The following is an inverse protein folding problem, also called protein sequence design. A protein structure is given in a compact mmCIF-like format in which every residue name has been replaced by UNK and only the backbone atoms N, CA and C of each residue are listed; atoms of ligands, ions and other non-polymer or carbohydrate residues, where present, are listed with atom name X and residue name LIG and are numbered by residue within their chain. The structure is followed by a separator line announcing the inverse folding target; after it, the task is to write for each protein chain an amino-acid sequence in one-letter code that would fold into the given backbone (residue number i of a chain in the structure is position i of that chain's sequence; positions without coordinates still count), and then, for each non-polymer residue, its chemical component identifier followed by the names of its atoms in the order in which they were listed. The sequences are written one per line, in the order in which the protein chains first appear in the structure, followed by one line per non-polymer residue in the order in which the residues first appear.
data_IF_402905846046
#
_entry.id   IF_402905846046
#
_cell.length_a   1.000
_cell.length_b   1.000
_cell.length_c   1.000
_cell.angle_alpha   90.00
_cell.angle_beta   90.00
_cell.angle_gamma   90.00
#
_symmetry.space_group_name_H-M   'P 1'
#
loop_
_entity.id
_entity.type
_entity.pdbx_description
1 polymer ?
#
# COMPACT_ATOMS: atom_id res chain seq x y z
N UNK A 1 -13.16 18.16 3.96
CA UNK A 1 -11.93 18.63 4.17
C UNK A 1 -10.75 17.41 5.37
N UNK A 2 -9.64 17.53 4.60
CA UNK A 2 -8.84 16.44 5.42
C UNK A 2 -7.65 17.43 5.76
N UNK A 3 -7.09 17.38 6.72
CA UNK A 3 -5.78 17.92 7.04
C UNK A 3 -4.35 16.84 6.82
N UNK A 4 -3.41 16.90 6.06
CA UNK A 4 -2.50 16.08 5.47
C UNK A 4 -1.08 16.53 5.85
N UNK A 5 -0.18 15.38 6.21
CA UNK A 5 1.57 15.92 6.29
C UNK A 5 2.18 15.16 5.30
N UNK A 6 3.19 15.09 5.27
CA UNK A 6 4.26 13.94 4.77
C UNK A 6 4.86 13.40 5.86
N UNK A 7 5.01 12.25 5.28
CA UNK A 7 6.12 11.03 6.72
C UNK A 7 6.94 10.31 5.37
N UNK A 8 8.57 10.67 6.13
CA UNK A 8 9.56 10.27 5.83
C UNK A 8 10.80 10.92 5.90
N UNK A 9 11.89 10.88 5.39
CA UNK A 9 13.24 11.24 6.15
C UNK A 9 13.32 12.31 5.01
N UNK A 10 13.61 13.55 5.67
CA UNK A 10 13.96 14.81 4.64
C UNK A 10 15.31 15.52 4.75
N UNK A 11 16.31 14.67 4.98
CA UNK A 11 17.45 14.68 4.98
C UNK A 11 18.16 16.34 5.22
N UNK A 12 17.47 17.10 6.31
CA UNK A 12 17.85 18.59 6.31
C UNK A 12 18.03 19.50 5.04
N UNK A 13 17.19 19.26 4.24
CA UNK A 13 17.08 19.80 3.38
C UNK A 13 16.18 20.77 3.22
N UNK A 14 16.05 21.80 3.18
CA UNK A 14 15.33 23.17 2.24
C UNK A 14 14.19 22.41 1.10
N UNK A 15 12.67 22.05 1.97
CA UNK A 15 12.46 21.29 0.97
C UNK A 15 11.83 22.32 -0.21
N UNK A 16 11.38 24.08 0.36
CA UNK A 16 11.78 24.48 -0.62
C UNK A 16 11.94 24.87 -1.62
N UNK A 17 13.01 24.53 -1.61
CA UNK A 17 13.84 24.42 -2.95
C UNK A 17 13.95 23.05 -3.81
N UNK A 18 12.96 22.65 -3.31
CA UNK A 18 13.31 20.86 -3.85
C UNK A 18 12.44 20.69 -5.32
N UNK A 19 12.22 19.53 -5.87
CA UNK A 19 11.31 19.15 -6.96
C UNK A 19 10.86 17.76 -6.42
N UNK A 20 9.24 17.55 -6.69
CA UNK A 20 8.94 16.54 -6.27
C UNK A 20 8.25 15.90 -7.49
N UNK A 21 8.19 14.66 -7.39
CA UNK A 21 7.11 13.77 -8.69
C UNK A 21 5.79 13.30 -7.73
N UNK A 22 4.46 13.33 -8.39
CA UNK A 22 3.36 12.99 -8.07
C UNK A 22 2.76 11.95 -8.73
N UNK A 23 3.29 10.79 -8.66
CA UNK A 23 2.72 9.79 -9.23
C UNK A 23 0.96 9.51 -9.28
N UNK A 24 0.03 9.58 -10.03
CA UNK A 24 -1.28 9.46 -10.45
C UNK A 24 -1.63 7.96 -10.72
N UNK A 25 -2.16 7.41 -9.98
CA UNK A 25 -2.84 5.97 -9.94
C UNK A 25 -4.27 6.54 -10.04
N UNK A 26 -4.74 6.66 -11.86
CA UNK A 26 -6.18 7.34 -12.01
C UNK A 26 -7.08 5.65 -11.34
N UNK A 27 -8.35 6.29 -11.09
CA UNK A 27 -9.06 5.94 -10.49
C UNK A 27 -9.03 5.20 -8.94
N UNK A 28 -8.33 5.71 -8.26
CA UNK A 28 -7.93 5.75 -6.77
C UNK A 28 -8.47 6.53 -6.39
N UNK A 29 -9.12 6.20 -5.12
CA UNK A 29 -10.19 7.38 -4.34
C UNK A 29 -9.18 8.40 -3.30
N UNK A 30 -7.89 8.38 -3.49
CA UNK A 30 -7.01 9.15 -2.62
C UNK A 30 -6.30 10.10 -3.32
N UNK A 31 -6.56 9.88 -5.02
CA UNK A 31 -6.47 10.87 -5.92
C UNK A 31 -7.56 11.66 -6.58
N UNK A 32 -8.75 11.82 -5.35
CA UNK A 32 -9.53 12.46 -6.35
C UNK A 32 -10.45 13.31 -5.18
N UNK A 33 -10.91 13.98 -5.53
CA UNK A 33 -12.02 14.85 -4.37
C UNK A 33 -11.06 15.67 -3.51
N UNK A 34 -11.59 15.79 -2.39
CA UNK A 34 -11.10 16.73 -1.09
C UNK A 34 -9.68 16.16 -0.66
N UNK A 35 -9.14 14.54 -1.15
CA UNK A 35 -7.85 14.13 -0.46
C UNK A 35 -6.63 14.39 -1.80
N UNK A 36 -7.38 14.67 -3.29
CA UNK A 36 -6.36 15.17 -4.16
C UNK A 36 -6.15 16.53 -3.52
N UNK A 37 -7.08 17.42 -3.53
CA UNK A 37 -6.92 18.76 -2.93
C UNK A 37 -6.24 18.99 -1.90
N UNK A 38 -6.59 18.38 -0.91
CA UNK A 38 -5.51 18.32 0.50
C UNK A 38 -4.20 18.10 0.19
N UNK A 39 -3.73 17.20 -0.97
CA UNK A 39 -2.52 16.40 -1.30
C UNK A 39 -1.71 17.90 -2.27
N UNK A 40 -2.14 18.37 -3.23
CA UNK A 40 -2.35 19.68 -3.95
C UNK A 40 -1.66 20.73 -2.62
N UNK A 41 -2.73 21.15 -1.79
CA UNK A 41 -2.53 22.05 -0.57
C UNK A 41 -0.97 22.26 -0.15
N UNK A 42 -0.92 20.81 0.39
CA UNK A 42 0.40 20.37 1.26
C UNK A 42 1.47 20.46 0.14
N UNK A 43 1.57 19.95 -1.29
CA UNK A 43 2.46 20.08 -2.20
C UNK A 43 3.15 21.56 -2.69
N UNK A 44 2.21 22.36 -2.73
CA UNK A 44 1.89 23.86 -3.13
C UNK A 44 2.89 24.50 -1.69
N UNK A 45 2.87 24.11 -0.38
CA UNK A 45 3.05 24.66 0.56
C UNK A 45 4.24 23.89 1.24
N UNK A 46 5.13 22.88 0.51
CA UNK A 46 6.17 22.53 1.16
C UNK A 46 7.45 22.69 -0.02
N UNK A 47 7.31 22.29 -1.37
CA UNK A 47 8.10 22.37 -2.34
C UNK A 47 8.06 23.54 -3.52
N UNK A 48 9.03 23.50 -3.91
CA UNK A 48 9.52 24.59 -5.45
C UNK A 48 9.14 24.13 -6.58
N UNK A 49 8.88 22.71 -6.90
CA UNK A 49 8.84 22.86 -7.95
C UNK A 49 7.95 21.28 -8.10
N UNK A 50 7.66 20.88 -8.54
CA UNK A 50 6.49 19.40 -8.55
C UNK A 50 6.04 18.91 -10.08
N UNK A 51 5.99 17.60 -10.73
CA UNK A 51 5.98 16.81 -11.86
C UNK A 51 4.42 16.00 -11.38
N UNK A 52 3.72 15.87 -12.03
CA UNK A 52 2.50 15.36 -11.49
C UNK A 52 2.50 14.30 -12.49
N UNK A 53 2.74 12.97 -12.76
CA UNK A 53 2.74 12.52 -13.53
C UNK A 53 1.41 11.16 -13.33
N UNK A 54 0.54 11.21 -14.69
CA UNK A 54 -0.53 11.00 -14.65
C UNK A 54 -0.53 8.96 -15.31
N UNK A 55 -0.58 8.31 -14.38
CA UNK A 55 -0.21 6.74 -14.51
C UNK A 55 -1.24 5.96 -15.35
N UNK A 56 -1.71 6.40 -16.52
CA UNK A 56 -3.00 6.19 -16.61
C UNK A 56 -3.23 4.95 -17.82
N UNK A 57 -2.26 4.84 -18.70
CA UNK A 57 -1.81 3.40 -19.61
C UNK A 57 -1.08 2.46 -18.88
N UNK A 58 -0.47 2.56 -17.80
CA UNK A 58 -0.05 1.46 -17.09
C UNK A 58 -1.01 0.73 -16.49
N UNK A 59 -2.15 0.99 -16.30
CA UNK A 59 -3.10 -0.05 -15.99
C UNK A 59 -3.99 -0.68 -16.90
N UNK A 60 -2.98 -0.85 -18.37
CA UNK A 60 -3.44 -1.88 -19.82
C UNK A 60 -2.90 -2.86 -19.24
N UNK A 61 -1.81 -3.10 -18.48
CA UNK A 61 -1.86 -4.51 -17.71
C UNK A 61 -2.70 -4.84 -17.01
N UNK A 62 -3.25 -4.16 -16.25
CA UNK A 62 -3.97 -5.10 -15.36
C UNK A 62 -5.59 -4.56 -15.68
N UNK A 63 -6.02 -4.11 -16.14
CA UNK A 63 -7.28 -4.00 -17.01
C UNK A 63 -7.94 -5.02 -17.68
N UNK A 64 -8.76 -5.74 -17.11
CA UNK A 64 -9.87 -6.39 -17.25
C UNK A 64 -10.15 -5.88 -19.25
N UNK A 65 -10.14 -6.87 -20.21
CA UNK A 65 -10.82 -6.83 -21.41
C UNK A 65 -12.66 -6.82 -21.01
N UNK A 66 -13.18 -5.53 -21.12
CA UNK A 66 -14.47 -5.36 -21.11
C UNK A 66 -15.17 -6.35 -22.63
N UNK A 67 -14.93 -6.33 -23.33
CA UNK A 67 -15.00 -6.89 -24.18
C UNK A 67 -14.52 -8.20 -25.06
N UNK A 68 -14.66 -9.13 -25.95
CA UNK A 68 -14.16 -10.07 -26.29
C UNK A 68 -13.33 -9.66 -27.25
N UNK A 69 -13.34 -8.46 -28.06
CA UNK A 69 -12.66 -8.01 -29.15
C UNK A 69 -12.18 -6.61 -28.65
N UNK A 70 -11.90 -6.56 -27.24
CA UNK A 70 -11.09 -5.29 -27.24
C UNK A 70 -9.06 -5.68 -27.18
N UNK A 71 -8.79 -4.92 -28.13
CA UNK A 71 -7.65 -4.92 -28.99
C UNK A 71 -6.28 -3.91 -27.37
N UNK A 72 -5.25 -4.37 -27.33
CA UNK A 72 -4.35 -3.82 -26.81
C UNK A 72 -4.44 -2.20 -27.05
N UNK A 73 -4.48 -1.77 -28.27
CA UNK A 73 -4.83 -0.24 -28.70
C UNK A 73 -6.49 0.30 -28.11
N UNK A 74 -7.12 -0.15 -28.42
CA UNK A 74 -8.70 -0.12 -27.83
C UNK A 74 -8.53 0.12 -26.25
N UNK A 75 -7.75 -0.40 -25.22
CA UNK A 75 -7.74 -0.25 -23.85
C UNK A 75 -6.81 0.28 -24.01
N UNK A 76 -5.70 0.52 -24.15
CA UNK A 76 -4.91 1.87 -24.32
C UNK A 76 -5.33 3.39 -24.02
N UNK A 77 -6.32 3.62 -25.52
CA UNK A 77 -7.06 4.81 -25.78
C UNK A 77 -8.46 4.77 -24.80
N UNK A 78 -8.67 3.65 -24.47
CA UNK A 78 -10.12 3.68 -23.05
C UNK A 78 -9.35 4.25 -21.97
N UNK A 79 -8.08 4.02 -21.24
CA UNK A 79 -7.18 4.44 -20.09
C UNK A 79 -6.82 5.65 -20.80
N UNK A 80 -6.40 6.40 -21.57
CA UNK A 80 -5.69 7.44 -21.80
C UNK A 80 -7.09 8.67 -21.82
N UNK A 81 -8.12 8.18 -22.18
CA UNK A 81 -9.47 9.03 -21.79
C UNK A 81 -9.59 8.70 -20.41
N UNK A 82 -9.44 8.01 -19.86
CA UNK A 82 -9.76 7.64 -18.25
C UNK A 82 -9.03 9.43 -17.44
N UNK A 83 -7.50 8.88 -18.17
CA UNK A 83 -6.49 9.88 -18.04
C UNK A 83 -6.55 11.32 -17.77
N UNK A 84 -7.53 11.52 -19.22
CA UNK A 84 -8.44 13.18 -19.54
C UNK A 84 -9.18 13.64 -18.49
N UNK A 85 -10.27 12.64 -18.68
CA UNK A 85 -11.59 12.65 -17.64
C UNK A 85 -10.72 12.82 -16.04
N UNK A 86 -9.87 12.29 -15.21
CA UNK A 86 -9.09 12.96 -14.29
C UNK A 86 -8.55 13.80 -13.73
N UNK A 87 -8.21 14.49 -15.01
CA UNK A 87 -7.21 15.48 -15.41
C UNK A 87 -8.56 16.98 -15.47
N UNK A 88 -9.28 16.89 -16.16
CA UNK A 88 -11.10 17.55 -16.15
C UNK A 88 -11.18 17.35 -14.54
N UNK A 89 -12.40 16.63 -14.16
CA UNK A 89 -12.43 16.44 -12.92
C UNK A 89 -11.25 17.28 -12.03
N UNK A 90 -10.17 17.62 -11.90
CA UNK A 90 -9.18 17.65 -10.77
C UNK A 90 -8.97 18.65 -11.23
N UNK A 91 -9.24 19.58 -12.58
CA UNK A 91 -8.63 20.78 -12.82
C UNK A 91 -8.90 22.12 -11.74
N UNK A 92 -10.12 21.97 -10.69
CA UNK A 92 -9.94 23.64 -9.67
C UNK A 92 -9.25 22.96 -8.61
N UNK A 93 -8.89 21.86 -8.24
CA UNK A 93 -7.42 21.58 -7.39
C UNK A 93 -5.99 21.96 -8.61
N UNK A 94 -5.69 21.47 -9.64
CA UNK A 94 -4.41 21.58 -10.02
C UNK A 94 -4.54 23.43 -10.33
N UNK A 95 -5.49 24.09 -10.92
CA UNK A 95 -5.23 25.64 -10.92
C UNK A 95 -4.93 26.02 -9.46
N UNK A 96 -4.70 25.26 -8.13
CA UNK A 96 -4.41 26.13 -6.79
C UNK A 96 -2.76 25.36 -7.01
N UNK A 97 -2.40 24.87 -7.67
CA UNK A 97 -0.77 25.16 -7.83
C UNK A 97 0.34 26.12 -8.08
N UNK A 98 0.70 26.86 -7.17
CA UNK A 98 1.33 27.93 -7.52
C UNK A 98 2.48 27.97 -7.85
N UNK A 99 3.27 26.73 -7.19
CA UNK A 99 4.89 26.52 -7.70
C UNK A 99 4.71 26.16 -9.07
N UNK A 100 6.22 25.89 -9.94
CA UNK A 100 6.33 25.62 -10.95
C UNK A 100 5.97 24.11 -10.79
N UNK A 101 5.36 23.96 -11.94
CA UNK A 101 4.68 22.43 -11.97
C UNK A 101 4.97 21.74 -13.83
N UNK A 102 4.72 20.87 -14.00
CA UNK A 102 4.12 20.27 -15.30
C UNK A 102 3.17 18.97 -14.88
N UNK A 103 2.52 18.22 -16.10
CA UNK A 103 1.86 17.25 -15.80
C UNK A 103 2.49 16.39 -17.01
N UNK A 104 2.59 15.42 -16.87
CA UNK A 104 3.73 14.52 -17.70
C UNK A 104 2.33 13.10 -17.89
N UNK A 105 1.89 12.31 -19.61
CA UNK A 105 1.30 11.24 -19.51
C UNK A 105 2.46 10.00 -19.15
N UNK A 106 1.56 8.72 -19.34
CA UNK A 106 2.62 7.46 -18.80
C UNK A 106 3.26 7.34 -20.02
N UNK A 107 2.64 7.61 -21.30
CA UNK A 107 3.25 6.79 -22.59
C UNK A 107 4.42 8.45 -22.78
N UNK A 108 4.49 9.07 -22.34
CA UNK A 108 5.59 9.94 -22.39
C UNK A 108 6.91 9.25 -21.98
N UNK A 109 7.19 8.48 -20.79
CA UNK A 109 7.86 7.53 -20.19
C UNK A 109 7.98 6.68 -21.50
N UNK A 110 7.35 5.69 -21.74
CA UNK A 110 7.45 4.67 -22.61
C UNK A 110 7.60 5.08 -24.09
N UNK A 111 7.78 5.89 -24.73
CA UNK A 111 8.73 6.52 -25.60
C UNK A 111 9.40 7.47 -25.62
N UNK A 112 10.17 7.61 -24.29
CA UNK A 112 11.46 7.95 -24.32
C UNK A 112 12.62 6.89 -24.30
N UNK A 113 13.54 7.92 -25.36
CA UNK A 113 14.73 6.32 -26.04
C UNK A 113 15.37 5.53 -25.13
N UNK A 114 15.43 6.10 -23.59
CA UNK A 114 16.16 5.40 -22.50
C UNK A 114 15.56 4.18 -22.09
N UNK A 115 14.29 4.19 -22.16
CA UNK A 115 12.89 3.35 -21.24
C UNK A 115 13.30 2.12 -21.84
N UNK A 116 14.03 1.91 -22.91
CA UNK A 116 14.52 0.30 -23.08
C UNK A 116 15.22 -0.44 -22.46
N UNK A 117 16.03 0.68 -22.25
CA UNK A 117 17.77 0.21 -21.84
C UNK A 117 17.41 0.26 -19.92
N UNK A 118 16.55 0.94 -19.43
CA UNK A 118 16.14 0.85 -18.01
C UNK A 118 14.90 -0.52 -18.03
N UNK A 119 14.34 -0.60 -19.22
CA UNK A 119 13.34 -2.31 -19.22
C UNK A 119 13.88 -3.23 -19.02
N UNK A 120 14.83 -2.89 -20.05
CA UNK A 120 16.02 -4.85 -19.70
C UNK A 120 17.03 -4.42 -18.42
N UNK A 121 17.34 -3.69 -17.84
CA UNK A 121 18.13 -3.64 -16.75
C UNK A 121 17.00 -4.01 -15.86
N UNK A 122 15.58 -3.86 -15.01
CA UNK A 122 14.80 -4.62 -14.79
C UNK A 122 14.83 -5.86 -15.15
N UNK A 123 14.58 -6.54 -16.47
CA UNK A 123 14.20 -7.90 -17.18
C UNK A 123 15.33 -8.32 -16.49
N UNK A 124 16.72 -8.17 -16.20
CA UNK A 124 18.30 -8.30 -16.24
C UNK A 124 18.07 -9.03 -14.76
N UNK A 125 17.90 -7.90 -13.90
CA UNK A 125 17.23 -7.78 -12.72
C UNK A 125 16.38 -9.43 -11.93
N UNK A 126 15.61 -9.05 -12.63
CA UNK A 126 14.10 -10.47 -12.47
C UNK A 126 14.80 -11.31 -12.57
N UNK A 127 15.66 -12.02 -13.37
CA UNK A 127 15.66 -12.87 -14.13
C UNK A 127 17.16 -13.28 -13.46
N UNK A 128 18.14 -12.43 -12.53
CA UNK A 128 19.43 -13.27 -12.19
C UNK A 128 19.21 -12.48 -10.38
N UNK A 129 18.63 -11.84 -10.32
CA UNK A 129 18.81 -11.52 -8.52
C UNK A 129 17.84 -12.23 -8.12
N UNK A 130 17.42 -12.92 -7.07
CA UNK A 130 16.99 -13.59 -5.92
C UNK A 130 16.11 -12.60 -5.62
N UNK A 131 16.95 -11.90 -4.54
CA UNK A 131 15.50 -10.62 -4.01
C UNK A 131 15.03 -9.78 -4.62
N UNK A 132 15.74 -9.50 -5.48
CA UNK A 132 14.69 -8.54 -6.49
C UNK A 132 13.68 -9.07 -6.65
N UNK A 133 13.77 -9.89 -7.21
CA UNK A 133 12.61 -11.13 -7.80
C UNK A 133 11.70 -11.54 -6.69
N UNK A 134 11.68 -11.43 -5.34
CA UNK A 134 11.32 -12.03 -4.47
C UNK A 134 10.20 -10.59 -4.08
N UNK A 135 10.86 -9.52 -4.26
CA UNK A 135 10.33 -8.05 -4.14
C UNK A 135 9.33 -7.74 -5.02
N UNK A 136 9.47 -8.23 -6.28
CA UNK A 136 8.44 -7.61 -7.65
C UNK A 136 7.33 -9.13 -7.39
N UNK A 137 7.54 -10.52 -7.00
CA UNK A 137 6.49 -11.75 -6.71
C UNK A 137 5.71 -10.69 -5.85
N UNK A 138 6.39 -10.41 -4.48
CA UNK A 138 5.56 -9.72 -3.27
C UNK A 138 4.54 -8.48 -3.36
N UNK A 139 5.41 -7.44 -4.77
CA UNK A 139 4.01 -6.97 -5.20
C UNK A 139 3.22 -7.41 -5.86
N UNK A 140 3.09 -7.99 -7.07
CA UNK A 140 2.17 -8.92 -7.63
C UNK A 140 0.88 -9.79 -6.74
N UNK A 141 1.54 -10.16 -5.35
CA UNK A 141 0.60 -10.46 -4.56
C UNK A 141 -0.50 -10.05 -4.09
N UNK A 142 -0.18 -8.73 -3.91
CA UNK A 142 -1.12 -7.45 -3.13
C UNK A 142 -1.74 -7.36 -4.59
N UNK A 143 -1.55 -7.35 -5.79
CA UNK A 143 -2.68 -7.19 -6.79
C UNK A 143 -3.41 -8.42 -6.93
N UNK A 144 -3.09 -9.49 -7.48
CA UNK A 144 -3.58 -10.40 -7.51
C UNK A 144 -4.62 -10.77 -6.46
N UNK A 145 -4.23 -10.45 -5.04
CA UNK A 145 -5.24 -10.52 -4.10
C UNK A 145 -6.31 -9.76 -4.18
N UNK A 146 -6.29 -8.83 -4.73
CA UNK A 146 -7.07 -8.01 -4.91
C UNK A 146 -8.00 -8.10 -6.03
N UNK A 147 -7.56 -8.49 -6.95
CA UNK A 147 -8.26 -8.91 -8.31
C UNK A 147 -9.00 -10.40 -8.27
N UNK A 148 -8.59 -11.14 -7.48
CA UNK A 148 -9.32 -12.50 -6.66
C UNK A 148 -10.88 -11.74 -6.06
N UNK A 149 -10.45 -11.40 -5.13
CA UNK A 149 -11.77 -10.44 -4.35
C UNK A 149 -12.92 -9.90 -5.33
N UNK A 150 -12.33 -8.89 -6.39
CA UNK A 150 -12.89 -8.24 -7.23
C UNK A 150 -13.72 -9.37 -8.22
N UNK A 151 -13.53 -10.72 -8.23
CA UNK A 151 -13.62 -11.69 -9.18
C UNK A 151 -14.87 -12.71 -8.17
N UNK A 152 -14.33 -12.58 -7.13
CA UNK A 152 -15.60 -14.03 -5.95
C UNK A 152 -17.10 -13.59 -6.29
N UNK A 153 -17.44 -12.28 -7.07
CA UNK A 153 -19.10 -12.36 -6.67
C UNK A 153 -19.47 -12.14 -8.57
N UNK A 154 -18.27 -12.66 -9.47
CA UNK A 154 -18.59 -12.33 -11.29
C UNK A 154 -18.66 -13.99 -11.70
N UNK A 155 -19.53 -14.26 -12.21
CA UNK A 155 -19.69 -15.50 -13.03
C UNK A 155 -18.26 -15.48 -14.44
N UNK A 156 -17.78 -16.47 -13.73
CA UNK A 156 -16.45 -16.53 -15.18
C UNK A 156 -14.94 -17.74 -14.23
N UNK A 157 -14.60 -17.70 -14.89
CA UNK A 157 -13.02 -18.97 -14.42
C UNK A 157 -12.26 -17.56 -14.58
N UNK A 158 -11.56 -17.61 -13.19
CA UNK A 158 -10.54 -17.14 -13.05
C UNK A 158 -8.81 -17.25 -13.81
N UNK A 159 -8.34 -16.67 -14.64
CA UNK A 159 -7.24 -17.15 -15.16
C UNK A 159 -5.86 -17.30 -14.25
N UNK A 160 -5.56 -17.67 -13.65
CA UNK A 160 -4.64 -17.19 -12.38
C UNK A 160 -3.34 -17.07 -13.05
N UNK A 161 -2.77 -17.67 -14.56
CA UNK A 161 -2.12 -17.60 -15.13
C UNK A 161 -1.66 -15.82 -15.91
N UNK A 162 -2.91 -16.02 -16.52
CA UNK A 162 -2.88 -14.79 -17.30
C UNK A 162 -3.06 -13.55 -16.07
N UNK A 163 -3.46 -13.87 -15.03
CA UNK A 163 -3.49 -12.56 -13.98
C UNK A 163 -2.04 -12.50 -13.29
N UNK A 164 -1.57 -13.74 -13.34
CA UNK A 164 0.27 -13.62 -13.17
C UNK A 164 0.93 -12.61 -13.65
N UNK A 165 1.13 -13.07 -15.29
CA UNK A 165 1.86 -12.04 -16.51
C UNK A 165 1.29 -10.64 -16.65
N UNK A 166 0.49 -10.58 -16.28
CA UNK A 166 -0.04 -9.32 -16.86
C UNK A 166 0.27 -8.17 -15.08
N UNK A 167 -0.07 -8.92 -14.25
CA UNK A 167 0.42 -8.23 -12.73
C UNK A 167 2.27 -8.12 -12.62
N UNK A 168 2.84 -8.79 -13.19
CA UNK A 168 4.93 -8.77 -13.46
C UNK A 168 4.62 -7.76 -14.15
N UNK A 169 3.76 -7.74 -15.56
CA UNK A 169 4.26 -6.56 -16.35
C UNK A 169 3.98 -5.40 -16.31
N UNK A 170 2.83 -5.39 -15.26
CA UNK A 170 2.61 -3.66 -14.41
C UNK A 170 3.80 -3.61 -13.69
N UNK A 171 4.55 -4.44 -12.70
CA UNK A 171 5.37 -4.15 -11.79
C UNK A 171 6.66 -3.60 -12.67
N UNK A 172 6.84 -4.49 -13.51
CA UNK A 172 8.22 -4.06 -14.38
C UNK A 172 8.03 -2.76 -14.70
N UNK A 173 7.22 -2.52 -15.28
CA UNK A 173 6.79 -1.52 -16.13
C UNK A 173 7.13 -0.19 -15.27
N UNK A 174 6.50 -0.72 -14.18
CA UNK A 174 6.03 1.29 -13.06
C UNK A 174 7.88 1.26 -12.40
N UNK A 175 8.57 -0.45 -12.50
CA UNK A 175 10.03 -0.19 -12.20
C UNK A 175 10.89 0.28 -13.59
N UNK A 176 11.00 0.46 -14.34
CA UNK A 176 11.24 0.69 -15.34
C UNK A 176 11.20 2.33 -15.33
N UNK A 177 9.97 2.69 -15.21
CA UNK A 177 10.21 4.59 -15.57
C UNK A 177 10.84 5.30 -13.82
N UNK A 178 10.61 4.28 -13.05
CA UNK A 178 10.80 4.71 -11.79
C UNK A 178 12.41 5.25 -11.55
N UNK A 179 13.50 4.19 -12.76
CA UNK A 179 14.68 4.13 -13.24
C UNK A 179 15.28 5.05 -13.67
N UNK A 180 14.01 5.88 -14.65
CA UNK A 180 13.97 6.87 -16.13
C UNK A 180 13.69 8.32 -15.41
N UNK A 181 13.24 8.41 -14.33
CA UNK A 181 12.49 9.98 -13.96
C UNK A 181 14.24 10.39 -13.31
N UNK A 182 15.15 9.74 -12.60
CA UNK A 182 16.23 10.64 -12.68
C UNK A 182 17.63 11.60 -13.70
N UNK A 183 16.80 10.53 -14.97
CA UNK A 183 17.24 11.17 -15.89
C UNK A 183 16.59 11.78 -17.15
N UNK A 184 15.15 12.47 -16.69
CA UNK A 184 14.55 13.00 -17.47
C UNK A 184 13.69 14.54 -16.45
N UNK A 185 14.03 14.15 -14.99
CA UNK A 185 13.11 14.71 -14.20
C UNK A 185 14.15 15.37 -13.21
N UNK A 186 13.78 16.42 -12.88
CA UNK A 186 14.18 16.82 -11.76
C UNK A 186 13.44 16.46 -10.46
N UNK A 187 13.81 15.14 -10.00
CA UNK A 187 13.06 14.49 -8.82
C UNK A 187 13.57 14.04 -7.43
N UNK A 188 13.95 15.49 -6.59
CA UNK A 188 14.48 15.34 -5.16
C UNK A 188 13.09 14.02 -4.25
N UNK A 189 11.68 14.41 -4.42
CA UNK A 189 11.23 13.54 -3.85
C UNK A 189 9.87 12.79 -4.51
N UNK A 190 9.53 11.32 -4.24
CA UNK A 190 8.40 10.64 -4.44
C UNK A 190 7.45 10.98 -3.59
N UNK A 191 6.44 11.83 -4.09
CA UNK A 191 5.03 11.89 -3.11
C UNK A 191 4.40 10.94 -3.51
N UNK A 192 3.86 9.99 -2.37
CA UNK A 192 2.37 9.15 -2.74
C UNK A 192 1.51 8.52 -1.17
N UNK A 193 0.46 8.34 -1.57
CA UNK A 193 -0.33 8.20 -0.17
C UNK A 193 -0.24 7.16 0.23
N UNK A 194 0.08 5.99 -0.46
CA UNK A 194 1.25 5.17 0.41
C UNK A 194 2.27 4.55 0.49
N UNK A 195 3.09 3.38 1.00
CA UNK A 195 4.56 3.19 1.48
C UNK A 195 4.67 3.05 -0.61
N UNK A 196 5.62 2.72 -1.04
CA UNK A 196 6.38 2.13 -2.39
C UNK A 196 6.20 0.22 -2.23
N UNK A 197 6.13 0.05 -3.01
CA UNK A 197 6.18 -1.81 -2.69
C UNK A 197 7.75 -1.74 -3.09
N UNK A 198 8.29 -2.82 -2.03
CA UNK A 198 9.32 -3.29 -2.25
C UNK A 198 10.69 -2.86 -2.99
N UNK A 199 9.89 -3.66 -4.18
CA UNK A 199 10.83 -3.68 -5.79
C UNK A 199 11.61 -2.36 -5.81
N UNK A 200 10.41 -0.85 -5.86
CA UNK A 200 10.55 0.42 -6.09
C UNK A 200 11.67 0.84 -4.83
N UNK A 201 11.65 0.40 -3.65
CA UNK A 201 12.61 0.38 -2.75
C UNK A 201 13.95 0.29 -3.10
N UNK A 202 14.56 -1.16 -3.50
CA UNK A 202 15.39 -1.76 -3.91
C UNK A 202 15.93 -1.37 -5.01
N UNK A 203 15.59 -1.15 -6.11
CA UNK A 203 15.82 -0.14 -7.45
C UNK A 203 16.34 1.57 -7.00
N UNK A 204 15.75 2.02 -6.22
CA UNK A 204 16.22 2.98 -5.50
C UNK A 204 17.24 3.32 -4.68
N UNK A 205 17.41 2.56 -3.84
CA UNK A 205 18.69 2.06 -3.08
C UNK A 205 19.67 1.71 -3.74
N UNK A 206 19.66 0.80 -5.11
CA UNK A 206 20.86 0.41 -5.82
C UNK A 206 20.95 1.03 -6.91
N UNK A 207 20.67 1.82 -7.21
CA UNK A 207 20.84 2.92 -8.59
C UNK A 207 20.60 4.14 -8.47
N UNK A 208 19.52 4.83 -7.84
CA UNK A 208 19.35 6.19 -7.67
C UNK A 208 19.45 6.97 -6.35
N UNK A 209 20.04 6.53 -5.20
CA UNK A 209 20.12 6.75 -3.98
C UNK A 209 20.64 5.87 -3.29
N UNK A 210 22.10 4.83 -3.14
CA UNK A 210 22.74 4.05 -2.18
C UNK A 210 22.29 4.90 -1.11
N UNK A 211 22.45 3.83 0.41
CA UNK A 211 21.99 4.15 1.14
C UNK A 211 23.50 4.84 2.27
N UNK A 212 24.45 5.08 1.39
CA UNK A 212 25.41 5.26 1.87
C UNK A 212 25.82 7.03 1.51
N UNK A 213 24.58 7.56 0.77
CA UNK A 213 24.44 8.95 0.14
C UNK A 213 24.02 10.16 0.97
N UNK A 214 24.29 11.41 1.17
CA UNK A 214 22.92 12.58 1.08
C UNK A 214 22.07 12.44 0.20
N UNK A 215 21.90 11.87 -0.94
CA UNK A 215 20.86 11.69 -2.09
C UNK A 215 19.46 11.96 -1.89
N UNK A 216 18.96 12.80 -1.42
CA UNK A 216 17.17 13.04 -1.45
C UNK A 216 16.37 12.15 -3.19
N UNK A 217 17.64 11.83 -3.82
CA UNK A 217 16.70 11.63 -4.99
C UNK A 217 15.60 10.59 -5.26
N UNK A 218 14.58 10.91 -5.59
CA UNK A 218 13.06 10.26 -5.38
C UNK A 218 12.96 9.39 -3.59
N UNK A 219 13.32 10.44 -3.13
CA UNK A 219 13.60 9.67 -1.61
C UNK A 219 11.75 9.69 -1.35
N UNK A 220 11.46 8.61 -0.85
CA UNK A 220 9.45 8.37 -0.68
C UNK A 220 9.29 9.47 0.16
N UNK A 221 8.29 9.80 0.48
CA UNK A 221 7.37 10.54 1.42
C UNK A 221 5.35 10.23 1.13
N UNK A 222 5.56 9.62 2.39
CA UNK A 222 3.98 9.37 2.60
C UNK A 222 2.97 10.52 2.97
N UNK A 223 1.71 10.22 2.17
CA UNK A 223 0.84 11.55 2.06
C UNK A 223 0.40 10.64 3.26
N UNK A 224 0.04 11.70 4.86
CA UNK A 224 -1.41 10.99 5.64
C UNK A 224 -2.14 11.84 5.87
N UNK A 225 -3.65 11.23 5.58
CA UNK A 225 -5.07 12.01 5.69
C UNK A 225 -5.48 12.04 7.18
N UNK A 226 -5.86 13.07 7.65
CA UNK A 226 -6.68 12.94 8.89
C UNK A 226 -8.10 13.62 8.51
N UNK A 227 -9.45 13.06 8.59
CA UNK A 227 -10.31 14.06 8.36
C UNK A 227 -10.37 15.16 9.86
N UNK A 228 -10.95 16.35 9.50
CA UNK A 228 -11.28 17.02 10.41
C UNK A 228 -12.95 17.06 10.77
N UNK A 229 -13.27 16.86 11.72
CA UNK A 229 -14.60 17.12 12.18
C UNK A 229 -14.83 18.90 11.96
N UNK A 230 -15.38 18.91 10.68
CA UNK A 230 -16.38 20.26 10.68
C UNK A 230 -17.08 20.61 11.74
N UNK A 231 -16.48 21.65 12.87
CA UNK A 231 -17.71 21.91 14.09
C UNK A 231 -18.48 22.93 13.20
N UNK A 232 -19.47 22.37 12.67
CA UNK A 232 -21.04 23.01 12.49
C UNK A 232 -21.15 23.86 13.57
N UNK A 233 -20.50 25.45 13.17
CA UNK A 233 -20.99 26.75 14.15
C UNK A 233 -22.52 26.71 13.54
N UNK A 234 -23.44 26.04 14.01
CA UNK A 234 -24.77 27.18 13.36
C UNK A 234 -24.60 28.51 14.01
N UNK A 235 -24.23 29.13 13.54
CA UNK A 235 -24.51 30.79 13.90
C UNK A 235 -25.98 30.59 14.21
N UNK A 236 -26.57 31.07 15.42
CA UNK A 236 -27.67 31.17 16.18
C UNK A 236 -28.21 32.54 15.39
N UNK A 237 -28.97 32.93 14.66
CA UNK A 237 -29.27 34.39 14.80
C UNK A 237 -30.44 34.65 15.94
N UNK A 238 -30.20 35.56 16.63
CA UNK A 238 -31.15 36.16 17.68
C UNK A 238 -32.28 35.95 17.45
N UNK A 239 -33.22 35.31 18.35
CA UNK A 239 -34.36 34.98 18.65
C UNK A 239 -35.46 36.03 17.62
N UNK A 240 -36.67 35.88 17.28
CA UNK A 240 -38.29 35.89 17.59
C UNK A 240 -38.93 34.82 17.14
N UNK A 241 -39.35 34.85 18.56
CA UNK A 241 -40.86 33.74 18.84
C UNK A 241 -42.36 33.74 17.89
N UNK A 242 -42.27 33.12 17.57
CA UNK A 242 -43.66 32.67 18.07
C UNK A 242 -44.37 31.32 17.16
N UNK A 243 -44.88 29.97 18.00
CA UNK A 243 -45.45 29.10 17.27
C UNK A 243 -45.98 28.42 15.66
N UNK A 244 -45.01 27.38 15.50
CA UNK A 244 -45.51 26.95 14.36
C UNK A 244 -44.30 25.44 14.51
N UNK A 245 -45.05 24.14 14.72
CA UNK A 245 -44.77 22.78 14.44
C UNK A 245 -43.49 22.82 13.45
N UNK A 246 -42.05 23.15 13.59
CA UNK A 246 -41.16 22.23 12.54
C UNK A 246 -40.75 20.75 12.54
N UNK A 247 -41.01 20.59 11.51
CA UNK A 247 -40.86 19.07 11.03
C UNK A 247 -39.25 18.51 11.43
N UNK A 248 -38.78 17.90 12.53
CA UNK A 248 -37.83 16.88 12.00
C UNK A 248 -37.43 16.22 11.28
N UNK A 249 -37.12 16.92 10.31
CA UNK A 249 -36.38 16.08 8.93
C UNK A 249 -35.89 14.49 9.24
N UNK A 250 -36.61 13.89 9.14
CA UNK A 250 -36.12 12.17 8.76
C UNK A 250 -34.49 11.76 8.45
N UNK A 251 -33.74 12.11 9.37
CA UNK A 251 -32.50 10.77 8.86
C UNK A 251 -33.40 9.39 9.22
N UNK A 252 -32.91 8.86 7.67
CA UNK A 252 -33.35 7.75 7.50
C UNK A 252 -33.29 6.23 8.18
N UNK A 253 -34.21 6.11 9.52
CA UNK A 253 -34.60 5.00 10.13
C UNK A 253 -34.11 4.02 9.28
N UNK A 254 -33.44 3.16 8.65
CA UNK A 254 -33.51 2.19 7.77
C UNK A 254 -32.43 1.17 7.53
N UNK A 255 -30.90 1.75 7.50
CA UNK A 255 -29.83 0.84 7.80
C UNK A 255 -29.32 0.41 8.88
N UNK A 256 -29.28 -1.17 9.53
CA UNK A 256 -28.77 -2.06 9.99
C UNK A 256 -27.31 -1.33 9.95
N UNK A 257 -26.58 -0.92 10.73
CA UNK A 257 -25.20 -0.97 10.53
C UNK A 257 -24.65 -1.96 10.79
N UNK A 258 -24.21 -3.13 9.77
CA UNK A 258 -23.40 -3.85 10.02
C UNK A 258 -22.14 -3.27 10.53
N UNK A 259 -21.50 -3.50 12.00
CA UNK A 259 -20.75 -3.96 12.65
C UNK A 259 -19.73 -4.26 11.42
N UNK A 260 -18.66 -3.35 10.89
CA UNK A 260 -17.39 -4.11 10.46
C UNK A 260 -16.28 -5.01 11.40
N UNK A 261 -16.71 -6.08 10.79
CA UNK A 261 -15.76 -6.97 11.86
C UNK A 261 -13.88 -6.50 11.63
N UNK A 262 -13.52 -6.27 10.61
CA UNK A 262 -12.00 -5.89 10.58
C UNK A 262 -11.73 -4.87 11.24
N UNK A 263 -12.28 -3.92 12.09
CA UNK A 263 -12.12 -2.72 13.14
C UNK A 263 -11.84 -3.27 14.08
N UNK A 264 -12.20 -4.85 14.66
CA UNK A 264 -11.34 -5.47 15.70
C UNK A 264 -10.10 -6.03 15.67
N UNK A 265 -9.32 -6.11 14.51
CA UNK A 265 -8.38 -7.17 14.01
C UNK A 265 -7.18 -6.37 12.86
N UNK A 266 -7.09 -5.01 13.68
CA UNK A 266 -6.15 -3.92 13.04
C UNK A 266 -4.84 -3.70 13.22
N UNK A 267 -4.45 -5.05 14.16
CA UNK A 267 -3.10 -5.46 14.65
C UNK A 267 -2.86 -6.35 13.51
N UNK A 268 -1.58 -6.14 12.87
CA UNK A 268 -0.47 -7.09 11.73
C UNK A 268 -0.23 -8.03 13.11
N UNK A 269 -0.21 -8.87 12.86
CA UNK A 269 0.79 -9.93 14.06
C UNK A 269 2.24 -10.02 13.42
N UNK A 270 3.48 -9.89 14.50
CA UNK A 270 4.45 -9.58 14.39
C UNK A 270 4.49 -11.12 13.71
N UNK A 271 5.52 -10.51 12.26
CA UNK A 271 6.64 -11.55 11.27
C UNK A 271 7.44 -12.38 12.72
N UNK A 272 7.58 -13.27 12.43
CA UNK A 272 8.45 -14.39 13.12
C UNK A 272 8.04 -14.31 14.51
N UNK A 273 7.20 -14.46 15.30
CA UNK A 273 6.78 -14.85 16.88
C UNK A 273 7.39 -16.37 17.04
N UNK A 274 7.59 -16.35 18.21
CA UNK A 274 8.32 -17.42 18.90
C UNK A 274 7.35 -17.61 20.26
N UNK A 275 6.92 -19.06 20.16
CA UNK A 275 6.07 -18.60 21.13
C UNK A 275 5.97 -20.40 21.67
N UNK A 276 6.12 -21.06 23.02
CA UNK A 276 5.88 -21.93 23.43
C UNK A 276 4.39 -22.67 23.26
N UNK A 277 4.60 -23.86 23.29
CA UNK A 277 3.18 -24.67 23.44
C UNK A 277 2.22 -24.23 23.86
N UNK A 278 2.44 -24.35 25.48
CA UNK A 278 1.68 -23.88 26.40
C UNK A 278 1.00 -22.14 25.80
N UNK A 279 1.74 -21.02 25.14
CA UNK A 279 1.65 -20.17 25.02
C UNK A 279 0.34 -20.07 23.96
N UNK A 280 1.19 -20.41 22.88
CA UNK A 280 -0.01 -20.77 21.97
C UNK A 280 -1.23 -21.04 22.15
N UNK A 281 -1.40 -22.35 23.35
CA UNK A 281 -2.86 -22.57 23.60
C UNK A 281 -3.36 -21.82 24.92
N UNK A 282 -2.46 -20.78 25.13
CA UNK A 282 -3.38 -19.22 25.77
C UNK A 282 -3.94 -18.80 25.22
N UNK A 283 -3.15 -18.27 24.18
CA UNK A 283 -3.71 -17.60 22.64
C UNK A 283 -4.84 -17.69 22.01
N UNK A 284 -4.78 -19.14 21.55
CA UNK A 284 -6.18 -19.81 21.14
C UNK A 284 -7.29 -19.46 22.08
N UNK A 285 -6.84 -20.01 23.42
CA UNK A 285 -8.59 -19.95 24.35
C UNK A 285 -8.53 -18.29 24.70
N UNK A 286 -7.86 -17.26 24.31
CA UNK A 286 -8.26 -15.86 24.81
C UNK A 286 -9.02 -15.78 23.14
N UNK A 287 -8.17 -15.94 22.18
CA UNK A 287 -9.34 -15.43 21.07
C UNK A 287 -10.80 -16.26 20.73
N UNK A 288 -10.75 -17.62 21.45
CA UNK A 288 -11.88 -18.13 21.13
C UNK A 288 -13.04 -17.53 22.27
N UNK A 289 -12.31 -17.35 23.72
CA UNK A 289 -12.90 -16.64 24.13
C UNK A 289 -13.83 -15.34 23.39
N UNK A 290 -13.65 -14.07 23.00
CA UNK A 290 -13.67 -12.89 22.49
C UNK A 290 -14.73 -13.44 21.76
N UNK A 291 -14.33 -14.20 20.69
CA UNK A 291 -15.56 -14.54 19.54
C UNK A 291 -16.44 -14.93 19.90
N UNK A 292 -16.41 -15.88 21.30
CA UNK A 292 -17.81 -16.10 21.40
C UNK A 292 -18.78 -14.72 22.21
N UNK A 293 -17.74 -13.93 22.91
CA UNK A 293 -18.46 -13.22 23.67
C UNK A 293 -18.94 -11.84 22.32
N UNK A 294 -18.31 -11.71 21.10
CA UNK A 294 -18.72 -10.94 20.25
C UNK A 294 -20.15 -11.69 19.46
N UNK A 295 -20.22 -12.81 19.19
CA UNK A 295 -21.39 -13.39 18.59
C UNK A 295 -22.05 -13.48 19.01
N UNK A 296 -22.34 -13.53 20.51
CA UNK A 296 -23.75 -13.29 21.31
C UNK A 296 -24.54 -12.74 21.10
N UNK A 297 -24.14 -11.20 20.76
CA UNK A 297 -25.08 -9.90 20.42
C UNK A 297 -25.20 -9.80 18.82
N UNK A 298 -24.89 -10.50 18.25
CA UNK A 298 -24.56 -10.81 16.13
C UNK A 298 -25.73 -11.21 15.97
N UNK A 299 -26.87 -10.77 14.62
CA UNK A 299 -27.54 -11.73 13.89
C UNK A 299 -26.64 -12.95 13.88
N UNK A 300 -27.43 -14.49 13.15
CA UNK A 300 -27.15 -15.52 12.85
C UNK A 300 -25.81 -15.43 11.62
N UNK A 301 -26.38 -14.32 10.45
CA UNK A 301 -25.90 -14.18 9.32
C UNK A 301 -24.11 -13.24 9.64
N UNK A 302 -24.72 -12.34 10.47
CA UNK A 302 -23.15 -11.52 11.05
C UNK A 302 -22.59 -12.67 11.97
N UNK A 303 -22.85 -13.12 12.74
CA UNK A 303 -22.08 -14.19 13.23
C UNK A 303 -21.01 -14.77 12.59
N UNK A 304 -21.84 -15.25 11.54
CA UNK A 304 -21.70 -16.36 10.34
C UNK A 304 -20.18 -15.76 9.42
N UNK A 305 -20.95 -14.42 8.93
CA UNK A 305 -19.55 -13.88 8.09
C UNK A 305 -18.46 -13.51 9.25
N UNK A 306 -18.84 -13.22 10.85
CA UNK A 306 -17.46 -12.62 11.27
C UNK A 306 -16.87 -14.00 11.78
N UNK A 307 -17.33 -14.78 12.21
CA UNK A 307 -16.36 -16.44 12.16
C UNK A 307 -15.36 -16.75 10.80
N UNK A 308 -16.06 -16.79 9.84
CA UNK A 308 -15.45 -16.71 8.80
C UNK A 308 -14.23 -15.67 8.34
N UNK A 309 -14.52 -14.79 8.72
CA UNK A 309 -13.37 -13.77 9.16
C UNK A 309 -12.52 -13.87 10.10
N UNK A 310 -13.00 -14.30 10.95
CA UNK A 310 -12.22 -14.36 12.46
C UNK A 310 -11.16 -16.35 12.08
N UNK A 311 -11.77 -17.37 11.46
CA UNK A 311 -11.03 -18.01 11.51
C UNK A 311 -9.87 -17.91 10.30
N UNK A 312 -9.81 -17.33 8.88
CA UNK A 312 -9.12 -17.31 7.72
C UNK A 312 -7.60 -16.24 8.95
N UNK A 313 -7.95 -15.00 9.44
CA UNK A 313 -7.10 -14.67 10.54
C UNK A 313 -6.57 -15.71 11.38
N UNK A 314 -6.93 -16.06 12.27
CA UNK A 314 -6.46 -17.26 13.22
C UNK A 314 -5.29 -18.15 12.48
N UNK A 315 -5.97 -18.75 11.26
CA UNK A 315 -5.13 -19.69 10.33
C UNK A 315 -3.83 -19.19 9.73
N UNK A 316 -3.76 -17.87 9.37
CA UNK A 316 -2.66 -16.90 8.75
C UNK A 316 -2.42 -16.98 10.07
N UNK A 317 -2.60 -16.04 11.61
CA UNK A 317 -1.29 -16.39 12.01
C UNK A 317 -0.81 -17.75 12.87
N UNK A 318 -1.38 -18.68 12.96
CA UNK A 318 -1.15 -20.04 13.28
C UNK A 318 0.36 -20.68 12.62
N UNK A 319 -0.21 -20.05 11.21
CA UNK A 319 0.82 -20.65 9.88
C UNK A 319 2.12 -19.20 10.42
N UNK A 320 2.24 -18.56 11.01
CA UNK A 320 3.58 -17.76 11.33
C UNK A 320 4.05 -18.04 12.52
N UNK A 321 3.93 -18.68 13.54
CA UNK A 321 4.00 -19.13 14.31
C UNK A 321 5.00 -20.31 14.48
N UNK A 322 6.04 -19.80 15.10
CA UNK A 322 7.20 -21.24 14.94
C UNK A 322 7.28 -21.35 16.80
N UNK A 323 6.90 -22.58 16.74
CA UNK A 323 6.87 -23.70 18.14
C UNK A 323 8.28 -23.97 18.46
N UNK A 324 8.79 -23.51 19.59
CA UNK A 324 9.49 -24.44 20.55
C UNK A 324 9.35 -25.12 20.83
N UNK A 325 9.77 -26.72 20.61
CA UNK A 325 9.92 -27.69 21.89
C UNK A 325 10.75 -27.43 23.07
N UNK A 326 10.27 -27.09 24.05
CA UNK A 326 11.08 -27.28 25.49
C UNK A 326 10.93 -28.78 25.51
N UNK A 327 12.20 -29.63 25.28
CA UNK A 327 12.19 -30.89 25.59
C UNK A 327 12.54 -30.56 27.14
N UNK A 328 11.53 -31.13 28.40
CA UNK A 328 12.07 -30.96 29.42
C UNK A 328 13.41 -31.95 29.76
N UNK A 329 14.25 -31.89 29.69
CA UNK A 329 15.55 -32.72 30.40
C UNK A 329 15.16 -32.46 31.74
N UNK A 330 14.76 -33.33 32.10
CA UNK A 330 14.63 -33.91 33.32
C UNK A 330 15.38 -35.66 33.34
N UNK A 331 16.73 -35.60 33.80
CA UNK A 331 17.34 -36.73 34.32
C UNK A 331 18.74 -36.29 35.08
N UNK A 332 18.44 -36.57 36.31
CA UNK A 332 18.74 -36.45 37.51
C UNK A 332 20.57 -36.76 37.62
N UNK A 333 21.33 -36.01 38.57
CA UNK A 333 22.68 -36.61 39.13
C UNK A 333 23.18 -37.78 38.91
N UNK A 334 24.45 -38.05 38.52
CA UNK A 334 25.60 -39.15 38.85
C UNK A 334 27.01 -38.60 38.87
N UNK A 335 27.42 -38.31 40.38
CA UNK A 335 28.61 -38.29 40.47
C UNK A 335 29.47 -39.31 39.75
N UNK A 336 31.09 -38.70 39.05
CA UNK A 336 31.86 -39.17 39.58
C UNK A 336 33.63 -38.70 39.23
N UNK A 337 34.38 -38.80 40.06
CA UNK A 337 35.81 -38.02 39.28
C UNK A 337 36.28 -39.33 38.38
N UNK A 338 37.45 -38.36 37.44
CA UNK A 338 38.76 -38.82 37.31
C UNK A 338 39.46 -37.80 36.12
N UNK A 339 40.06 -37.29 36.59
CA UNK A 339 41.48 -36.90 35.51
C UNK A 339 42.04 -38.14 35.03
N UNK A 340 42.60 -38.24 33.68
CA UNK A 340 44.13 -37.97 34.10
C UNK A 340 44.90 -37.27 32.65
N UNK A 341 45.60 -36.64 33.04
CA UNK A 341 47.01 -36.12 32.54
C UNK A 341 47.10 -36.75 30.86
N UNK A 342 47.71 -35.99 29.48
CA UNK A 342 48.70 -35.92 29.13
C UNK A 342 49.10 -35.41 27.72
N UNK A 343 50.11 -35.14 26.73
CA UNK A 343 50.78 -34.43 27.08
C UNK A 343 51.53 -33.51 25.92
N UNK A 344 52.19 -32.47 26.48
CA UNK A 344 52.92 -31.71 25.36
C UNK A 344 53.95 -32.16 24.43
N UNK A 345 53.58 -31.74 22.98
CA UNK A 345 54.51 -32.64 21.94
C UNK A 345 55.67 -31.21 21.50
N UNK A 346 56.58 -30.77 21.71
CA UNK A 346 57.29 -30.30 21.55
C UNK A 346 58.12 -30.67 20.09
N UNK A 347 57.63 -30.01 18.75
CA UNK A 347 58.50 -29.34 18.01
C UNK A 347 59.89 -29.84 17.24
N UNK A 348 60.16 -29.11 15.91
CA UNK A 348 61.56 -30.49 15.33
C UNK A 348 62.64 -30.33 16.35
#
# INVERSE_FOLDING_TARGET
MFRTKLKGELNNKDIKQCACILPISVGQKYHENDKFAATIELINSNFGECTIVVADTLARHTSLKELEDDTDETIRQKLCKKGNEWIDRNAEALKKLTITHKIVRWDEYLMHQKYQEKRDQVESLYKTDKEFRKAVEGAMAVFLRRFKNQRENKEGSFDESKAFKHSLEYVKEECAVLLLWPDTEKCDFLIYPNKLHQAMYNLRRRFIAPDNGDSTKLQPLVVEFKKVKQSLELNGSPENHLNGHSYVSQYMSGTKQTINPAMFFQAKPPINMTMSKAELFEFIESHLKMIRACTQSMTPQASFEFLKYTFTHINSIIYSITITNNSDSDSSDHNNEHSPSTPAATNP
#
